data_IF_549603863751
#
_entry.id   IF_549603863751
#
_cell.length_a   1.000
_cell.length_b   1.000
_cell.length_c   1.000
_cell.angle_alpha   90.00
_cell.angle_beta   90.00
_cell.angle_gamma   90.00
#
_symmetry.space_group_name_H-M   'P 1'
#
loop_
_entity.id
_entity.type
_entity.pdbx_description
1 polymer ?
#
# COMPACT_ATOMS: atom_id res chain seq x y z
N UNK A 1 5.66 -15.23 -14.60
CA UNK A 1 5.58 -14.22 -13.55
C UNK A 1 6.57 -12.91 -14.22
N UNK A 2 5.68 -11.91 -14.35
CA UNK A 2 6.54 -10.74 -14.38
C UNK A 2 6.39 -9.55 -13.72
N UNK A 3 7.77 -9.27 -13.17
CA UNK A 3 7.44 -7.81 -12.82
C UNK A 3 8.78 -7.02 -12.92
N UNK A 4 8.16 -5.57 -12.94
CA UNK A 4 9.20 -4.82 -13.30
C UNK A 4 8.76 -3.88 -12.89
N UNK A 5 9.87 -3.08 -11.82
CA UNK A 5 10.00 -2.58 -10.75
C UNK A 5 10.72 -1.02 -10.64
N UNK A 6 10.36 0.22 -10.91
CA UNK A 6 11.01 1.31 -10.54
C UNK A 6 10.96 1.87 -9.41
N UNK A 7 12.19 1.89 -8.31
CA UNK A 7 11.32 3.01 -7.22
C UNK A 7 12.72 4.39 -7.05
N UNK A 8 12.11 6.07 -7.02
CA UNK A 8 12.66 6.37 -7.38
C UNK A 8 12.84 7.38 -6.09
N UNK A 9 14.13 7.84 -5.52
CA UNK A 9 13.71 8.90 -4.29
C UNK A 9 14.41 9.82 -4.95
N UNK A 10 14.64 11.02 -5.08
CA UNK A 10 15.59 12.27 -5.03
C UNK A 10 14.94 13.36 -4.24
N UNK A 11 16.06 13.53 -3.32
CA UNK A 11 16.17 14.64 -2.42
C UNK A 11 17.09 15.77 -2.79
N UNK A 12 16.29 17.34 -2.67
CA UNK A 12 16.41 18.73 -3.24
C UNK A 12 16.87 19.24 -2.17
N UNK A 13 17.14 20.53 -2.38
CA UNK A 13 17.71 21.36 -1.56
C UNK A 13 18.12 21.10 0.15
N UNK A 14 19.34 20.75 -0.16
CA UNK A 14 19.75 19.83 1.44
C UNK A 14 18.89 19.36 2.01
N UNK A 15 18.05 18.04 1.46
CA UNK A 15 16.49 17.41 2.02
C UNK A 15 15.31 18.04 2.51
N UNK A 16 15.63 19.29 1.97
CA UNK A 16 14.10 19.98 2.15
C UNK A 16 12.89 19.59 1.62
N UNK A 17 13.24 19.21 0.19
CA UNK A 17 12.47 17.86 -0.28
C UNK A 17 12.50 17.26 -0.95
N UNK A 18 12.09 15.84 -0.62
CA UNK A 18 11.42 14.60 -1.33
C UNK A 18 10.86 14.11 -1.98
N UNK A 19 11.20 14.07 -3.57
CA UNK A 19 10.44 13.00 -4.21
C UNK A 19 10.54 11.78 -4.18
N UNK A 20 9.59 10.95 -4.23
CA UNK A 20 9.11 9.60 -4.27
C UNK A 20 8.62 9.01 -5.35
N UNK A 21 8.93 8.20 -6.00
CA UNK A 21 8.10 7.60 -7.00
C UNK A 21 7.78 5.58 -6.53
N UNK A 22 6.91 5.90 -6.65
CA UNK A 22 6.99 3.87 -6.94
C UNK A 22 6.44 3.37 -8.33
N UNK A 23 7.16 2.82 -9.29
CA UNK A 23 6.39 2.43 -10.45
C UNK A 23 6.93 1.13 -10.56
N UNK A 24 5.35 0.35 -10.91
CA UNK A 24 5.02 -1.10 -11.08
C UNK A 24 4.27 -1.53 -12.24
N UNK A 25 5.27 -2.60 -12.81
CA UNK A 25 4.08 -3.11 -13.68
C UNK A 25 4.40 -4.77 -13.45
N UNK A 26 3.45 -5.97 -13.53
CA UNK A 26 2.88 -6.69 -12.10
C UNK A 26 2.63 -7.24 -13.08
N UNK A 27 2.64 -8.55 -13.63
CA UNK A 27 1.98 -10.47 -14.11
C UNK A 27 1.42 -10.97 -13.34
N UNK A 28 1.18 -11.08 -12.42
CA UNK A 28 1.28 -12.10 -11.16
C UNK A 28 0.13 -12.92 -10.46
N UNK A 29 0.12 -13.96 -10.62
CA UNK A 29 -1.01 -14.64 -10.20
C UNK A 29 -0.99 -14.63 -8.06
N UNK A 30 -2.34 -14.34 -7.60
CA UNK A 30 -2.38 -14.26 -6.28
C UNK A 30 -3.44 -14.87 -5.67
N UNK A 31 -2.91 -16.05 -4.17
CA UNK A 31 -4.32 -16.47 -4.15
C UNK A 31 -4.90 -15.81 -2.88
N UNK A 32 -6.40 -15.81 -3.08
CA UNK A 32 -7.61 -14.73 -2.44
C UNK A 32 -7.77 -16.14 -1.30
N UNK A 33 -8.15 -15.14 -0.41
CA UNK A 33 -8.43 -16.61 0.96
C UNK A 33 -10.24 -15.93 1.44
N UNK A 34 -10.57 -15.13 0.80
CA UNK A 34 -11.54 -14.43 1.35
C UNK A 34 -11.88 -12.99 2.01
N UNK A 35 -12.68 -12.32 2.48
CA UNK A 35 -12.88 -11.23 3.12
C UNK A 35 -12.89 -11.40 4.70
N UNK A 36 -12.36 -10.63 5.27
CA UNK A 36 -12.43 -10.90 6.99
C UNK A 36 -11.82 -11.36 7.48
N UNK A 37 -11.91 -11.50 8.93
CA UNK A 37 -10.75 -12.55 10.18
C UNK A 37 -11.27 -13.58 10.00
N UNK A 38 -12.63 -14.37 9.66
CA UNK A 38 -12.65 -15.78 9.46
C UNK A 38 -12.81 -16.28 8.30
N UNK A 39 -12.31 -15.94 7.41
CA UNK A 39 -11.49 -16.13 5.77
C UNK A 39 -10.61 -17.76 6.20
N UNK A 40 -11.16 -18.40 5.20
CA UNK A 40 -10.52 -19.72 5.21
C UNK A 40 -9.13 -20.07 4.95
N UNK A 41 -8.48 -21.15 5.95
CA UNK A 41 -7.02 -20.98 5.52
C UNK A 41 -6.28 -21.65 4.49
N UNK A 42 -7.77 -21.96 3.49
CA UNK A 42 -7.01 -22.78 2.78
C UNK A 42 -7.73 -21.63 0.92
N UNK A 43 -7.29 -21.67 0.05
CA UNK A 43 -7.61 -20.18 -0.80
C UNK A 43 -8.58 -20.31 -1.24
N UNK A 44 -9.29 -19.63 -2.02
CA UNK A 44 -11.01 -19.88 -2.40
C UNK A 44 -10.63 -19.94 -3.55
N UNK A 45 -9.44 -19.49 -4.55
CA UNK A 45 -9.36 -19.09 -5.33
C UNK A 45 -7.72 -18.47 -5.97
N UNK A 46 -7.50 -18.89 -7.33
CA UNK A 46 -6.21 -17.74 -7.64
C UNK A 46 -6.68 -17.19 -9.12
N UNK A 47 -6.06 -15.97 -8.29
CA UNK A 47 -6.84 -14.22 -8.91
C UNK A 47 -5.53 -14.12 -9.99
N UNK A 48 -5.48 -13.75 -11.30
CA UNK A 48 -4.85 -13.46 -12.35
C UNK A 48 -5.15 -12.63 -12.80
N UNK A 49 -4.03 -11.09 -12.53
CA UNK A 49 -4.35 -9.71 -13.29
C UNK A 49 -3.14 -9.13 -13.81
N UNK A 50 -3.12 -8.45 -14.83
CA UNK A 50 -1.94 -7.30 -15.23
C UNK A 50 -2.02 -6.19 -14.19
N UNK A 51 -0.93 -5.64 -13.36
CA UNK A 51 -1.09 -4.62 -12.57
C UNK A 51 -0.20 -3.33 -12.95
N UNK A 52 -0.51 -2.31 -13.10
CA UNK A 52 0.51 -0.95 -13.26
C UNK A 52 -0.04 -0.29 -12.36
N UNK A 53 1.06 0.01 -11.13
CA UNK A 53 1.11 1.26 -10.12
C UNK A 53 2.10 2.05 -10.77
N UNK A 54 1.21 3.42 -10.37
CA UNK A 54 2.12 4.71 -10.76
C UNK A 54 1.85 5.38 -9.35
N UNK A 55 2.65 5.81 -8.41
CA UNK A 55 2.60 6.47 -7.27
C UNK A 55 3.88 7.36 -7.22
N UNK A 56 3.77 8.99 -7.25
CA UNK A 56 4.49 9.88 -7.10
C UNK A 56 4.31 11.03 -6.51
N UNK A 57 5.01 10.79 -5.08
CA UNK A 57 4.65 11.57 -3.66
C UNK A 57 6.12 12.90 -4.25
N UNK A 58 5.70 14.04 -3.37
CA UNK A 58 6.36 15.31 -2.84
C UNK A 58 6.25 15.63 -1.71
N UNK A 59 7.43 15.30 -0.91
CA UNK A 59 7.02 16.02 0.54
C UNK A 59 8.21 16.85 0.89
N UNK A 60 7.78 17.87 1.59
CA UNK A 60 8.29 18.75 2.02
C UNK A 60 8.95 18.68 3.81
N UNK A 61 10.37 18.76 4.58
CA UNK A 61 10.47 18.71 5.63
C UNK A 61 10.28 19.88 6.11
N UNK A 62 9.34 19.77 7.30
CA UNK A 62 8.50 21.15 8.17
C UNK A 62 9.94 21.32 9.49
N UNK A 63 10.12 19.96 10.32
CA UNK A 63 10.90 20.27 11.43
C UNK A 63 11.29 19.42 11.80
N UNK A 64 12.46 19.24 12.20
CA UNK A 64 13.23 18.25 12.59
C UNK A 64 13.19 16.72 11.23
N UNK A 65 12.36 15.90 11.90
CA UNK A 65 12.56 14.75 10.85
C UNK A 65 11.20 14.45 10.55
N UNK A 66 10.05 16.08 10.67
CA UNK A 66 8.59 15.47 10.30
C UNK A 66 8.79 16.01 8.74
N UNK A 67 8.21 15.32 7.91
CA UNK A 67 7.87 15.44 6.49
C UNK A 67 6.03 15.68 6.23
N UNK A 68 5.67 16.90 5.45
CA UNK A 68 4.04 16.84 4.96
C UNK A 68 4.45 16.38 3.78
N UNK A 69 3.36 15.76 2.95
CA UNK A 69 3.76 15.13 1.18
C UNK A 69 2.32 15.25 0.89
N UNK A 70 2.03 15.69 -0.37
CA UNK A 70 1.02 15.45 -1.58
C UNK A 70 1.48 14.27 -2.60
N UNK A 71 1.00 13.27 -3.08
CA UNK A 71 1.18 12.72 -4.01
C UNK A 71 0.04 12.75 -4.79
N UNK A 72 0.17 11.32 -6.09
CA UNK A 72 -0.57 11.58 -6.89
C UNK A 72 -0.76 9.46 -6.94
N UNK A 73 -1.53 8.82 -7.02
CA UNK A 73 -1.19 7.30 -6.79
C UNK A 73 -2.83 7.00 -7.70
N UNK A 74 -2.06 6.11 -8.49
CA UNK A 74 -2.83 4.91 -9.37
C UNK A 74 -2.14 3.32 -9.75
N UNK A 75 -3.64 2.81 -9.59
CA UNK A 75 -3.90 1.59 -9.87
C UNK A 75 -4.65 1.41 -10.76
N UNK A 76 -3.76 0.05 -11.89
CA UNK A 76 -4.91 0.13 -12.93
C UNK A 76 -4.53 -1.59 -13.00
N UNK A 77 -5.89 -2.25 -12.91
CA UNK A 77 -5.79 -3.84 -12.63
C UNK A 77 -6.59 -4.31 -14.13
N UNK A 78 -5.56 -5.28 -15.01
CA UNK A 78 -6.51 -5.51 -16.42
C UNK A 78 -6.34 -7.47 -16.17
N UNK A 79 -7.10 -7.49 -17.36
CA UNK A 79 -7.37 -9.30 -17.71
C UNK A 79 -7.17 -9.83 -16.42
N UNK A 80 -8.33 -9.51 -15.46
CA UNK A 80 -8.97 -10.02 -14.28
C UNK A 80 -9.79 -10.87 -14.59
N UNK A 81 -9.51 -12.18 -13.86
CA UNK A 81 -9.34 -13.57 -13.87
C UNK A 81 -9.13 -14.42 -12.88
N UNK A 82 -10.50 -15.59 -12.41
CA UNK A 82 -10.46 -16.30 -11.59
C UNK A 82 -10.43 -17.49 -11.00
N UNK A 83 -9.41 -18.29 -11.43
CA UNK A 83 -9.51 -19.61 -11.63
C UNK A 83 -9.81 -20.23 -9.76
N UNK A 84 -11.20 -20.76 -9.71
CA UNK A 84 -12.40 -21.10 -8.25
C UNK A 84 -11.64 -22.42 -7.87
N UNK A 85 -11.18 -22.78 -6.69
CA UNK A 85 -10.48 -23.73 -6.01
C UNK A 85 -11.81 -24.21 -5.21
N UNK A 86 -12.80 -23.69 -4.85
CA UNK A 86 -14.21 -24.27 -3.97
C UNK A 86 -15.27 -24.35 -4.26
N UNK A 87 -16.13 -24.57 -4.30
CA UNK A 87 -16.96 -24.87 -4.91
C UNK A 87 -18.63 -23.79 -4.13
N UNK A 88 -18.68 -23.34 -5.42
CA UNK A 88 -19.98 -21.89 -4.96
C UNK A 88 -19.35 -20.56 -5.17
N UNK A 89 -19.77 -19.37 -5.30
CA UNK A 89 -19.29 -17.85 -5.67
C UNK A 89 -18.39 -18.10 -4.52
N UNK A 90 -16.89 -17.45 -4.97
CA UNK A 90 -15.79 -16.73 -3.95
C UNK A 90 -16.12 -15.31 -3.31
N UNK A 91 -15.55 -14.88 -2.29
CA UNK A 91 -15.72 -13.58 -1.62
C UNK A 91 -15.65 -12.36 -3.19
N UNK A 92 -14.14 -12.77 -4.41
CA UNK A 92 -14.64 -11.71 -5.09
C UNK A 92 -15.93 -11.61 -5.38
N UNK A 93 -15.94 -13.12 -6.36
CA UNK A 93 -17.30 -12.67 -7.13
C UNK A 93 -18.66 -12.45 -6.27
N UNK A 94 -18.89 -12.10 -5.06
CA UNK A 94 -19.76 -11.13 -4.33
C UNK A 94 -19.56 -9.95 -4.30
N UNK A 95 -18.33 -9.93 -3.84
CA UNK A 95 -17.65 -8.34 -3.31
C UNK A 95 -18.59 -7.83 -4.93
N UNK A 96 -17.40 -8.30 -5.91
CA UNK A 96 -17.92 -7.29 -7.60
C UNK A 96 -19.26 -7.75 -7.90
N UNK A 97 -19.65 -8.77 -7.98
CA UNK A 97 -21.29 -9.18 -8.37
C UNK A 97 -20.80 -9.90 -9.80
N UNK A 98 -19.78 -10.62 -9.97
CA UNK A 98 -19.40 -11.64 -10.81
C UNK A 98 -18.34 -10.45 -12.41
N UNK A 99 -18.48 -9.69 -11.75
CA UNK A 99 -17.78 -8.46 -12.85
C UNK A 99 -15.65 -8.52 -12.23
N UNK A 100 -15.32 -8.63 -13.55
CA UNK A 100 -13.99 -8.83 -13.91
C UNK A 100 -13.43 -8.27 -15.03
N UNK A 101 -14.53 -6.92 -15.09
CA UNK A 101 -13.73 -5.95 -15.77
C UNK A 101 -12.60 -5.33 -15.71
N UNK A 102 -12.01 -4.47 -16.36
CA UNK A 102 -10.42 -3.72 -16.06
C UNK A 102 -11.14 -3.07 -14.89
N UNK A 103 -9.95 -2.51 -13.86
CA UNK A 103 -10.14 -1.64 -12.72
C UNK A 103 -9.40 -0.63 -12.75
N UNK A 104 -9.44 0.67 -13.03
CA UNK A 104 -8.79 2.12 -12.45
C UNK A 104 -9.42 3.09 -11.43
N UNK A 105 -8.13 2.60 -10.46
CA UNK A 105 -8.24 3.44 -8.81
C UNK A 105 -6.70 4.39 -8.86
N UNK A 106 -7.70 6.06 -9.06
CA UNK A 106 -6.32 6.76 -9.30
C UNK A 106 -6.94 8.31 -8.51
N UNK A 107 -6.40 9.13 -7.56
CA UNK A 107 -6.35 9.78 -6.81
C UNK A 107 -5.56 10.80 -6.28
N UNK A 108 -5.43 11.29 -5.53
CA UNK A 108 -4.50 12.45 -4.53
C UNK A 108 -4.57 11.98 -3.33
N UNK A 109 -2.94 12.09 -2.73
CA UNK A 109 -2.99 11.33 -1.31
C UNK A 109 -1.91 12.45 -0.51
N UNK A 110 -2.57 12.29 0.65
CA UNK A 110 -1.88 13.58 1.59
C UNK A 110 -0.94 12.15 3.02
N UNK A 111 0.32 12.42 2.72
CA UNK A 111 1.19 11.73 3.68
C UNK A 111 1.37 12.84 4.66
N UNK A 112 2.01 12.42 6.07
CA UNK A 112 2.48 12.69 7.32
C UNK A 112 3.83 11.63 7.62
N UNK A 113 4.96 11.96 7.42
CA UNK A 113 6.15 11.11 7.58
C UNK A 113 6.99 11.70 8.86
N UNK A 114 7.13 10.96 10.01
CA UNK A 114 8.32 11.29 10.84
C UNK A 114 9.59 9.78 11.05
N UNK A 115 10.49 10.51 10.40
CA UNK A 115 11.35 9.13 10.45
C UNK A 115 13.15 9.44 11.53
N UNK A 116 12.84 8.99 12.36
CA UNK A 116 14.48 9.19 13.14
C UNK A 116 15.21 8.39 13.40
N UNK A 117 15.08 6.92 12.87
CA UNK A 117 15.91 6.18 12.38
C UNK A 117 17.55 6.64 12.23
N UNK A 118 18.10 6.26 12.37
CA UNK A 118 19.61 6.82 11.98
C UNK A 118 20.11 5.51 11.02
N UNK A 119 19.78 4.71 10.82
CA UNK A 119 20.11 3.42 9.97
C UNK A 119 18.96 2.75 9.30
N UNK A 120 18.17 3.05 7.86
CA UNK A 120 16.79 2.30 7.28
C UNK A 120 16.65 1.26 7.47
N UNK A 121 17.94 0.82 6.85
CA UNK A 121 18.12 -1.24 6.33
C UNK A 121 18.59 -1.93 8.18
N UNK A 122 18.76 -1.20 8.91
CA UNK A 122 19.14 -1.96 10.20
C UNK A 122 19.16 -1.25 10.99
N UNK A 123 17.38 -0.05 11.63
CA UNK A 123 17.48 0.47 12.66
C UNK A 123 17.48 -0.30 14.12
N UNK A 124 18.41 0.36 14.74
CA UNK A 124 18.94 -0.03 16.21
C UNK A 124 18.19 1.01 17.48
N UNK A 125 17.86 2.01 16.93
CA UNK A 125 16.87 2.71 17.82
C UNK A 125 16.02 4.18 17.00
N UNK A 126 15.32 4.73 17.54
CA UNK A 126 14.38 5.88 16.67
C UNK A 126 13.00 5.44 16.25
N UNK A 127 12.19 6.18 15.72
CA UNK A 127 11.02 5.96 15.23
C UNK A 127 10.67 5.98 13.86
N UNK A 128 9.98 5.54 13.72
CA UNK A 128 8.76 5.34 12.34
C UNK A 128 7.42 5.97 12.24
N UNK A 129 6.99 7.05 11.90
CA UNK A 129 5.59 6.87 11.59
C UNK A 129 5.17 7.68 10.10
N UNK A 130 4.47 6.68 9.57
CA UNK A 130 3.82 7.13 8.07
C UNK A 130 2.08 7.64 8.55
N UNK A 131 1.61 7.98 8.12
CA UNK A 131 0.23 7.99 7.57
C UNK A 131 0.03 8.69 6.43
N UNK A 132 -1.07 8.20 5.25
CA UNK A 132 -1.35 8.04 3.93
C UNK A 132 -2.68 7.97 4.04
N UNK A 133 -3.22 9.52 3.71
CA UNK A 133 -4.95 9.59 3.39
C UNK A 133 -4.95 9.42 1.93
N UNK A 134 -5.60 9.00 1.15
CA UNK A 134 -6.05 8.65 0.07
C UNK A 134 -7.10 8.94 -0.11
N UNK A 135 -7.65 9.62 -1.42
CA UNK A 135 -8.88 9.61 -2.15
C UNK A 135 -8.77 9.25 -3.45
N UNK A 136 -9.52 8.78 -3.59
CA UNK A 136 -9.81 8.60 -5.11
C UNK A 136 -11.20 8.82 -5.54
N UNK A 137 -11.37 9.46 -6.57
CA UNK A 137 -11.97 10.09 -7.32
C UNK A 137 -12.08 9.90 -8.63
N UNK A 138 -13.51 9.86 -9.73
CA UNK A 138 -13.88 10.04 -11.14
C UNK A 138 -13.19 11.14 -11.79
N UNK A 139 -12.95 12.11 -10.99
CA UNK A 139 -12.19 13.58 -11.43
C UNK A 139 -10.69 13.43 -11.78
N UNK A 140 -10.11 12.24 -11.34
CA UNK A 140 -8.85 11.85 -11.74
C UNK A 140 -8.89 10.25 -12.42
N UNK A 141 -9.77 10.23 -12.82
CA UNK A 141 -10.10 8.99 -13.88
C UNK A 141 -10.32 7.63 -12.89
N UNK A 142 -10.56 7.93 -11.74
CA UNK A 142 -11.11 6.66 -11.40
C UNK A 142 -12.72 6.28 -11.28
N UNK A 143 -12.68 4.47 -11.25
CA UNK A 143 -13.88 3.83 -11.73
C UNK A 143 -14.99 4.45 -10.40
N UNK A 144 -14.43 4.40 -9.51
CA UNK A 144 -15.11 4.26 -7.89
C UNK A 144 -14.60 5.51 -7.15
N UNK A 145 -15.44 6.06 -6.56
CA UNK A 145 -15.09 6.98 -5.63
C UNK A 145 -14.87 6.11 -4.04
N UNK A 146 -13.99 6.42 -3.29
CA UNK A 146 -13.63 5.81 -2.25
C UNK A 146 -12.64 6.77 -1.73
N UNK A 147 -12.31 6.53 -0.51
CA UNK A 147 -10.98 6.72 0.89
C UNK A 147 -10.55 6.05 1.43
N UNK A 148 -9.29 6.16 1.76
CA UNK A 148 -8.76 4.77 2.59
C UNK A 148 -7.59 5.90 3.25
N UNK A 149 -7.28 5.09 4.49
CA UNK A 149 -6.00 5.70 5.61
C UNK A 149 -5.01 4.54 6.05
N UNK A 150 -4.07 4.72 5.57
CA UNK A 150 -3.31 3.65 6.20
C UNK A 150 -2.31 4.52 6.96
N UNK A 151 -1.96 4.00 8.10
CA UNK A 151 -1.20 4.25 9.26
C UNK A 151 0.15 3.17 9.48
N UNK A 152 1.15 3.72 9.26
CA UNK A 152 2.27 2.46 9.94
C UNK A 152 3.44 3.47 10.84
N UNK A 153 2.77 2.46 12.47
CA UNK A 153 4.36 3.32 13.18
C UNK A 153 5.42 1.95 13.75
N UNK A 154 6.39 2.83 14.01
CA UNK A 154 7.53 1.30 14.37
C UNK A 154 8.66 1.88 15.47
N UNK A 155 8.57 1.47 16.58
CA UNK A 155 9.70 2.18 17.25
C UNK A 155 10.89 0.99 17.89
N UNK A 156 12.01 1.34 17.44
CA UNK A 156 13.11 0.84 17.41
C UNK A 156 13.83 1.20 19.04
N UNK A 157 14.01 -0.03 19.84
CA UNK A 157 15.08 0.63 21.26
C UNK A 157 16.10 -0.39 21.00
N UNK A 158 17.44 -0.49 21.64
CA UNK A 158 18.59 -0.71 21.95
C UNK A 158 18.51 -0.53 23.28
N UNK A 159 18.37 -1.99 23.76
CA UNK A 159 18.90 -2.36 25.69
C UNK A 159 20.65 -2.71 25.94
N UNK A 160 21.13 -2.51 24.82
CA UNK A 160 22.88 -2.91 25.04
C UNK A 160 23.56 -1.52 24.27
N UNK A 161 24.35 -1.26 24.53
CA UNK A 161 25.71 -0.05 24.22
C UNK A 161 26.21 -0.80 23.45
N UNK A 162 26.43 -1.78 23.20
CA UNK A 162 26.65 -2.78 21.99
C UNK A 162 25.50 -3.12 20.75
N UNK A 163 24.90 -2.35 21.12
CA UNK A 163 23.46 -2.88 20.35
C UNK A 163 23.16 -4.23 19.59
N UNK A 164 23.27 -5.04 20.27
CA UNK A 164 23.03 -6.36 19.82
C UNK A 164 21.68 -6.88 20.19
N UNK A 165 21.14 -6.11 21.38
CA UNK A 165 19.75 -6.73 22.28
C UNK A 165 18.93 -5.14 21.68
N UNK A 166 18.07 -5.24 20.36
CA UNK A 166 16.75 -4.66 20.05
C UNK A 166 15.55 -5.00 20.22
N UNK A 167 14.84 -4.30 20.40
CA UNK A 167 13.01 -4.26 20.73
C UNK A 167 12.79 -3.67 19.40
N UNK A 168 12.39 -4.55 18.26
CA UNK A 168 11.44 -3.59 17.85
C UNK A 168 9.88 -3.67 17.55
N UNK A 169 9.07 -2.92 17.82
CA UNK A 169 7.73 -3.12 17.25
C UNK A 169 7.30 -2.16 16.34
N UNK A 170 6.17 -3.16 15.81
CA UNK A 170 5.20 -2.20 14.49
C UNK A 170 4.11 -2.35 15.20
N UNK A 171 2.98 -1.23 14.82
CA UNK A 171 1.64 -1.33 14.75
C UNK A 171 1.48 -0.86 12.96
N UNK A 172 0.51 -1.20 12.60
CA UNK A 172 -0.12 -0.51 11.46
C UNK A 172 -1.63 -0.83 11.11
N UNK A 173 -2.16 -0.24 10.57
CA UNK A 173 -3.78 0.18 9.86
C UNK A 173 -3.53 0.66 8.90
N UNK A 174 -4.76 0.11 8.09
CA UNK A 174 -5.00 0.39 6.63
C UNK A 174 -6.15 0.17 6.79
N UNK A 175 -7.47 1.33 6.54
CA UNK A 175 -8.68 1.00 6.03
C UNK A 175 -9.15 1.76 5.20
N UNK A 176 -10.67 1.18 4.78
CA UNK A 176 -11.18 1.94 3.84
C UNK A 176 -12.35 2.48 4.47
N UNK A 177 -12.81 3.80 4.43
CA UNK A 177 -14.06 4.82 5.30
C UNK A 177 -14.50 4.81 4.73
N UNK A 178 -15.07 5.50 3.20
CA UNK A 178 -15.89 6.03 2.78
C UNK A 178 -15.48 5.37 0.86
N UNK A 179 -16.88 4.94 0.97
CA UNK A 179 -17.00 4.52 -0.94
C UNK A 179 -16.49 2.92 -0.71
N UNK A 180 -16.83 2.51 -2.17
CA UNK A 180 -16.33 0.90 -2.24
C UNK A 180 -15.36 1.32 -3.24
N UNK A 181 -13.90 0.43 -3.06
CA UNK A 181 -13.30 0.42 -4.22
C UNK A 181 -13.51 -1.26 -4.47
N UNK A 182 -12.58 -1.21 -5.67
CA UNK A 182 -12.38 -2.66 -6.51
C UNK A 182 -11.77 -3.79 -4.90
N UNK A 183 -12.38 -4.99 -5.24
CA UNK A 183 -11.39 -5.93 -4.35
C UNK A 183 -9.49 -5.93 -4.31
N UNK A 184 -9.28 -5.61 -5.38
CA UNK A 184 -7.79 -5.71 -5.36
C UNK A 184 -7.23 -4.39 -4.67
N UNK A 185 -7.83 -3.49 -4.32
CA UNK A 185 -7.48 -2.26 -3.83
C UNK A 185 -7.87 -2.07 -2.23
N UNK A 186 -8.40 -3.57 -1.76
CA UNK A 186 -9.14 -3.40 -0.23
C UNK A 186 -7.59 -3.27 0.79
N UNK A 187 -7.57 -3.43 1.61
CA UNK A 187 -6.89 -3.74 2.80
C UNK A 187 -6.34 -4.94 3.00
N UNK A 188 -5.42 -5.06 2.49
CA UNK A 188 -4.64 -6.81 2.47
C UNK A 188 -3.71 -7.31 3.49
N UNK A 189 -3.27 -7.92 4.31
CA UNK A 189 -2.22 -8.24 5.05
C UNK A 189 -1.52 -9.45 4.51
N UNK A 190 -0.13 -9.22 4.58
CA UNK A 190 0.85 -9.57 3.66
C UNK A 190 1.12 -9.07 2.65
N UNK A 191 0.86 -7.94 1.86
CA UNK A 191 1.15 -7.00 1.44
C UNK A 191 1.73 -5.65 1.85
N UNK A 192 3.08 -5.62 1.68
CA UNK A 192 3.88 -4.74 2.33
C UNK A 192 3.89 -3.77 0.83
N UNK A 193 3.13 -2.25 1.58
CA UNK A 193 3.55 -1.33 0.38
C UNK A 193 4.89 -0.80 -0.01
#
# INVERSE_FOLDING_TARGET
YKITDGYLEKRLKDNKYNFIGDYRFMIYPQFAYGLGGNSSKDPQSEVHYQQIRFYQFVSRKIKGDFRLGLGFQLDNYKDISEDIEMEGPTDINKYQGGDYSDELSSGIAFQALYDSRKNILNPTQGYYFEADYRINNSIFGSDTDWKSIYIDARKYHSFSKTRHKILAARAFYWAVFDGKPHYLDLPSIGWDR
#
